data_IF_819466226105
#
_entry.id   IF_819466226105
#
_cell.length_a   1.000
_cell.length_b   1.000
_cell.length_c   1.000
_cell.angle_alpha   90.00
_cell.angle_beta   90.00
_cell.angle_gamma   90.00
#
_symmetry.space_group_name_H-M   'P 1'
#
loop_
_entity.id
_entity.type
_entity.pdbx_description
1 polymer ?
#
# COMPACT_ATOMS: atom_id res chain seq x y z
N UNK A 1 10.18 -23.96 -20.95
CA UNK A 1 11.64 -24.64 -21.64
C UNK A 1 11.40 -26.48 -20.81
N UNK A 2 11.76 -27.15 -21.74
CA UNK A 2 11.86 -28.42 -20.78
C UNK A 2 13.39 -28.90 -20.55
N UNK A 3 13.05 -29.14 -19.34
CA UNK A 3 14.76 -29.26 -18.61
C UNK A 3 14.11 -30.62 -17.63
N UNK A 4 15.07 -31.64 -17.97
CA UNK A 4 15.45 -33.16 -17.41
C UNK A 4 14.22 -34.10 -18.02
N UNK A 5 13.48 -33.97 -19.04
CA UNK A 5 12.44 -34.57 -19.21
C UNK A 5 11.02 -33.97 -18.27
N UNK A 6 11.19 -32.79 -17.78
CA UNK A 6 10.05 -32.45 -17.06
C UNK A 6 9.84 -31.23 -17.16
N UNK A 7 8.74 -30.72 -17.58
CA UNK A 7 7.79 -29.32 -17.46
C UNK A 7 7.52 -28.52 -16.45
N UNK A 8 7.84 -27.32 -15.75
CA UNK A 8 7.47 -26.58 -14.79
C UNK A 8 6.59 -25.75 -15.01
N UNK A 9 5.15 -25.62 -14.88
CA UNK A 9 4.26 -24.75 -15.81
C UNK A 9 3.02 -24.31 -13.94
N UNK A 10 3.14 -22.77 -13.51
CA UNK A 10 2.81 -22.37 -12.64
C UNK A 10 2.74 -23.41 -11.33
N UNK A 11 3.71 -23.46 -11.18
CA UNK A 11 3.80 -23.65 -9.76
C UNK A 11 3.97 -25.64 -9.53
N UNK A 12 3.13 -26.18 -10.86
CA UNK A 12 3.27 -27.78 -11.38
C UNK A 12 4.04 -28.36 -11.95
N UNK A 13 4.39 -29.29 -11.80
CA UNK A 13 5.51 -30.62 -12.75
C UNK A 13 4.78 -31.36 -13.39
N UNK A 14 5.12 -31.09 -14.67
CA UNK A 14 4.46 -32.39 -15.43
C UNK A 14 5.49 -33.11 -16.27
N UNK A 15 5.34 -34.33 -16.48
CA UNK A 15 6.53 -34.96 -16.99
C UNK A 15 5.93 -36.05 -18.36
N UNK A 16 6.19 -36.66 -19.18
CA UNK A 16 5.87 -37.70 -20.10
C UNK A 16 7.41 -38.30 -20.55
N UNK A 17 6.21 -39.56 -21.14
CA UNK A 17 7.67 -40.38 -21.90
C UNK A 17 7.93 -39.74 -23.04
N UNK A 18 9.10 -39.94 -23.26
CA UNK A 18 9.78 -39.55 -24.40
C UNK A 18 10.13 -37.88 -24.47
N UNK A 19 9.70 -37.21 -23.53
CA UNK A 19 9.80 -35.61 -23.17
C UNK A 19 11.00 -35.03 -23.59
N UNK A 20 12.02 -36.29 -22.72
CA UNK A 20 13.55 -35.65 -22.81
C UNK A 20 14.21 -35.63 -23.75
N UNK A 21 13.76 -36.27 -25.23
CA UNK A 21 14.45 -35.69 -26.16
C UNK A 21 14.29 -34.29 -27.31
N UNK A 22 12.97 -33.36 -25.93
CA UNK A 22 12.77 -31.82 -26.32
C UNK A 22 13.45 -31.24 -25.39
N UNK A 23 14.30 -31.79 -24.58
CA UNK A 23 15.46 -31.17 -23.72
C UNK A 23 15.79 -29.64 -24.29
N UNK A 24 15.73 -28.35 -23.21
CA UNK A 24 16.75 -27.14 -23.38
C UNK A 24 15.18 -26.62 -24.34
N UNK A 25 14.74 -26.85 -25.52
CA UNK A 25 13.40 -26.39 -26.28
C UNK A 25 12.81 -26.00 -25.69
N UNK A 26 12.09 -24.60 -26.22
CA UNK A 26 10.90 -23.96 -25.94
C UNK A 26 9.85 -24.92 -26.61
N UNK A 27 8.45 -24.88 -26.09
CA UNK A 27 7.05 -25.64 -26.45
C UNK A 27 5.85 -25.13 -25.94
N UNK A 28 5.15 -25.21 -26.63
CA UNK A 28 3.60 -24.17 -25.66
C UNK A 28 3.16 -24.88 -25.46
N UNK A 29 2.43 -25.38 -24.47
CA UNK A 29 1.62 -25.96 -23.43
C UNK A 29 0.35 -24.78 -23.13
N UNK A 30 -0.76 -26.18 -24.25
CA UNK A 30 -2.03 -25.96 -24.19
C UNK A 30 -2.29 -26.81 -22.51
N UNK A 31 -3.13 -25.99 -21.92
CA UNK A 31 -3.32 -26.58 -20.64
C UNK A 31 -5.16 -25.79 -20.10
N UNK A 32 -5.81 -27.02 -19.33
CA UNK A 32 -7.38 -26.26 -19.01
C UNK A 32 -7.09 -25.78 -17.89
N UNK A 33 -8.05 -24.69 -17.22
CA UNK A 33 -8.10 -24.01 -16.27
C UNK A 33 -8.90 -24.92 -15.23
N UNK A 34 -10.01 -25.37 -15.52
CA UNK A 34 -10.49 -26.76 -14.42
C UNK A 34 -9.87 -27.81 -13.99
N UNK A 35 -8.97 -28.54 -14.77
CA UNK A 35 -8.60 -29.53 -14.66
C UNK A 35 -6.84 -29.28 -14.90
N UNK A 36 -5.98 -29.56 -13.61
CA UNK A 36 -4.33 -29.52 -13.42
C UNK A 36 -4.02 -30.85 -13.88
N UNK A 37 -4.83 -32.29 -14.14
CA UNK A 37 -3.87 -33.75 -14.46
C UNK A 37 -3.07 -33.44 -15.67
N UNK A 38 -3.99 -33.00 -16.60
CA UNK A 38 -3.13 -33.28 -17.70
C UNK A 38 -2.58 -31.86 -18.44
N UNK A 39 -1.64 -31.56 -19.66
CA UNK A 39 -1.15 -30.53 -20.44
C UNK A 39 -0.49 -30.84 -21.60
N UNK A 40 -1.28 -30.49 -23.20
CA UNK A 40 -1.04 -30.66 -24.52
C UNK A 40 0.03 -30.13 -24.58
N UNK A 41 0.74 -30.90 -25.18
CA UNK A 41 2.65 -29.63 -25.93
C UNK A 41 2.58 -29.95 -26.93
N UNK A 42 2.48 -28.09 -28.00
CA UNK A 42 2.66 -28.06 -29.29
C UNK A 42 3.83 -27.42 -29.41
N UNK A 43 4.59 -27.99 -30.71
CA UNK A 43 5.19 -26.99 -30.94
C UNK A 43 5.71 -25.44 -31.49
N UNK A 44 6.56 -24.56 -31.33
CA UNK A 44 6.16 -23.48 -31.64
C UNK A 44 5.41 -22.99 -33.21
N UNK A 45 5.65 -23.94 -34.24
CA UNK A 45 4.86 -23.85 -35.43
C UNK A 45 3.27 -24.04 -35.23
N UNK A 46 2.84 -24.86 -33.67
CA UNK A 46 1.28 -25.26 -33.05
C UNK A 46 1.09 -26.97 -33.90
N UNK A 47 2.23 -27.65 -34.32
CA UNK A 47 2.20 -28.56 -34.25
C UNK A 47 1.88 -29.53 -32.75
N UNK A 48 1.06 -30.59 -33.25
CA UNK A 48 0.74 -31.42 -31.46
C UNK A 48 1.65 -32.21 -31.29
N UNK A 49 2.62 -32.12 -30.28
CA UNK A 49 3.44 -33.40 -29.89
C UNK A 49 3.15 -34.54 -29.02
N UNK A 50 2.49 -34.10 -27.61
CA UNK A 50 2.10 -35.15 -26.51
C UNK A 50 1.28 -34.42 -26.03
N UNK A 51 0.91 -35.26 -24.60
CA UNK A 51 0.08 -35.25 -23.34
C UNK A 51 1.09 -35.44 -23.07
N UNK A 52 0.99 -34.80 -21.24
CA UNK A 52 1.90 -34.83 -20.09
C UNK A 52 0.79 -34.88 -19.42
N UNK A 53 1.48 -35.91 -18.54
CA UNK A 53 0.66 -35.82 -17.02
C UNK A 53 1.43 -34.99 -15.53
N UNK A 54 0.87 -34.84 -14.71
CA UNK A 54 0.82 -34.14 -13.37
C UNK A 54 1.84 -34.68 -12.70
N UNK A 55 3.04 -34.68 -12.33
CA UNK A 55 3.72 -35.63 -11.50
C UNK A 55 4.10 -35.17 -10.45
N UNK A 56 3.44 -33.61 -9.96
CA UNK A 56 3.95 -33.62 -8.89
C UNK A 56 2.76 -31.28 -8.77
N UNK A 57 2.31 -31.64 -7.66
CA UNK A 57 1.86 -30.58 -6.89
C UNK A 57 1.93 -29.93 -5.84
N UNK A 58 2.45 -28.80 -5.36
CA UNK A 58 2.34 -28.07 -4.01
C UNK A 58 0.62 -28.71 -3.30
N UNK A 59 0.70 -29.36 -2.46
CA UNK A 59 -0.64 -29.76 -1.71
C UNK A 59 -1.50 -29.03 -1.29
N UNK A 60 -1.24 -27.43 -0.74
CA UNK A 60 -1.71 -26.36 -0.59
C UNK A 60 -2.64 -26.16 -2.00
N UNK A 61 -2.05 -26.10 -3.17
CA UNK A 61 -3.03 -25.48 -4.71
C UNK A 61 -4.04 -26.51 -4.86
N UNK A 62 -4.95 -25.61 -5.19
CA UNK A 62 -6.23 -26.27 -5.88
C UNK A 62 -5.87 -27.21 -7.28
N UNK A 63 -6.93 -27.59 -7.44
CA UNK A 63 -6.84 -28.33 -8.52
C UNK A 63 -7.28 -27.81 -9.91
N UNK A 64 -8.32 -26.40 -9.86
CA UNK A 64 -8.55 -25.72 -10.52
C UNK A 64 -7.51 -24.27 -10.58
N UNK A 65 -7.51 -24.02 -11.90
CA UNK A 65 -6.49 -22.25 -11.68
C UNK A 65 -7.84 -20.89 -11.26
N UNK A 66 -8.72 -21.23 -11.52
CA UNK A 66 -9.59 -20.29 -11.04
C UNK A 66 -10.06 -20.08 -9.53
N UNK A 67 -9.90 -21.05 -9.21
CA UNK A 67 -9.91 -21.10 -7.60
C UNK A 67 -8.42 -20.74 -7.04
N UNK A 68 -7.20 -21.36 -7.68
CA UNK A 68 -5.93 -21.01 -6.88
C UNK A 68 -6.12 -19.12 -7.30
N UNK A 69 -6.47 -18.20 -8.38
CA UNK A 69 -6.75 -17.07 -8.40
C UNK A 69 -7.64 -16.18 -7.44
N UNK A 70 -8.33 -17.17 -7.27
CA UNK A 70 -9.78 -16.35 -6.58
C UNK A 70 -9.05 -16.59 -4.81
N UNK A 71 -8.51 -17.68 -4.55
CA UNK A 71 -7.86 -17.78 -3.00
C UNK A 71 -6.88 -16.64 -3.70
N UNK A 72 -6.03 -16.23 -4.07
CA UNK A 72 -5.00 -15.35 -4.51
C UNK A 72 -5.73 -13.69 -4.28
N UNK A 73 -6.45 -13.59 -4.70
CA UNK A 73 -7.47 -12.42 -4.79
C UNK A 73 -7.81 -11.86 -3.57
N UNK A 74 -8.73 -12.96 -2.82
CA UNK A 74 -9.17 -12.96 -1.12
C UNK A 74 -8.14 -12.63 -0.57
N UNK A 75 -6.84 -13.51 -0.69
CA UNK A 75 -4.98 -12.97 0.27
C UNK A 75 -4.71 -11.38 0.07
N UNK A 76 -5.03 -10.99 -1.13
CA UNK A 76 -4.23 -10.01 -1.26
C UNK A 76 -5.26 -8.67 -0.99
N UNK A 77 -6.56 -9.13 -1.12
CA UNK A 77 -7.73 -8.25 -0.46
C UNK A 77 -7.57 -8.15 1.17
N UNK A 78 -7.34 -9.20 1.93
CA UNK A 78 -7.37 -9.09 2.97
C UNK A 78 -5.74 -8.41 3.78
N UNK A 79 -4.79 -8.94 2.76
CA UNK A 79 -3.40 -8.01 2.91
C UNK A 79 -3.72 -6.58 3.28
N UNK A 80 -4.34 -6.01 2.18
CA UNK A 80 -4.75 -4.50 1.76
C UNK A 80 -5.92 -3.87 3.64
N UNK A 81 -6.47 -4.70 3.62
CA UNK A 81 -6.96 -4.42 4.60
C UNK A 81 -6.76 -4.56 5.77
N UNK A 82 -5.68 -5.55 6.06
CA UNK A 82 -4.59 -5.38 7.61
C UNK A 82 -3.70 -4.33 7.36
N UNK A 83 -2.89 -3.70 6.22
CA UNK A 83 -2.56 -2.96 5.79
C UNK A 83 -3.04 -1.63 6.32
N UNK A 84 -4.10 -1.61 6.38
CA UNK A 84 -4.78 -0.18 6.73
C UNK A 84 -5.40 -0.15 8.16
N UNK A 85 -5.82 -1.47 8.66
CA UNK A 85 -5.85 -1.24 10.23
C UNK A 85 -4.76 -1.12 10.62
N UNK A 86 -3.93 -1.78 10.41
CA UNK A 86 -2.24 -1.57 11.11
C UNK A 86 -1.71 -0.40 11.30
N UNK A 87 -2.37 1.25 10.05
CA UNK A 87 -1.60 2.59 9.82
C UNK A 87 -2.70 2.48 10.93
N UNK A 88 -4.39 2.61 11.24
CA UNK A 88 -5.25 3.55 12.15
C UNK A 88 -4.38 2.74 12.95
N UNK A 89 -4.17 1.68 13.65
CA UNK A 89 -3.54 1.53 14.75
C UNK A 89 -2.48 2.13 15.16
N UNK A 90 -1.91 2.66 14.24
CA UNK A 90 -0.48 2.95 14.36
C UNK A 90 -0.78 4.82 14.61
N UNK A 91 -1.83 5.27 13.78
CA UNK A 91 -2.01 6.17 13.88
C UNK A 91 -2.82 6.68 15.31
N UNK A 92 -3.36 6.16 15.64
CA UNK A 92 -4.17 5.63 17.47
C UNK A 92 -3.56 5.57 18.45
N UNK A 93 -2.13 4.73 17.93
CA UNK A 93 -1.27 4.91 19.22
C UNK A 93 -0.19 6.02 19.65
N UNK A 94 0.04 6.62 18.28
CA UNK A 94 0.56 7.99 18.27
C UNK A 94 -0.34 9.18 19.04
N UNK A 95 -1.64 9.06 18.83
CA UNK A 95 -2.81 9.92 19.55
C UNK A 95 -2.85 9.93 21.13
N UNK A 96 -2.48 8.47 21.06
CA UNK A 96 -3.25 7.58 22.77
C UNK A 96 -1.32 7.85 23.50
N UNK A 97 -0.37 8.74 23.00
CA UNK A 97 0.23 9.08 24.13
C UNK A 97 -0.32 9.50 25.25
N UNK A 98 -1.13 8.58 26.10
CA UNK A 98 -1.16 9.44 27.41
C UNK A 98 -0.03 9.13 28.45
N UNK A 99 0.52 10.46 28.51
CA UNK A 99 1.70 10.27 29.33
C UNK A 99 1.43 9.67 30.60
N UNK A 100 2.47 8.86 30.82
CA UNK A 100 1.71 7.64 32.43
C UNK A 100 1.88 8.56 33.24
N UNK A 101 2.35 9.67 33.39
CA UNK A 101 3.48 10.89 34.24
C UNK A 101 1.79 11.85 34.41
N UNK A 102 1.00 12.01 33.54
CA UNK A 102 -0.33 12.50 33.26
C UNK A 102 -1.78 12.27 34.19
N UNK A 103 -1.29 10.56 33.78
CA UNK A 103 -2.89 9.82 34.74
C UNK A 103 -2.04 9.90 35.74
N UNK A 104 -1.24 9.71 36.28
CA UNK A 104 -1.11 9.75 37.87
C UNK A 104 -1.43 11.52 38.37
N UNK A 105 -1.11 12.11 37.99
CA UNK A 105 -1.43 13.75 38.51
C UNK A 105 -2.74 13.61 37.79
N UNK A 106 -3.92 13.26 37.07
CA UNK A 106 -5.02 13.33 37.31
C UNK A 106 -5.75 12.43 38.05
N UNK A 107 -5.33 11.16 38.34
CA UNK A 107 -5.93 10.60 39.66
C UNK A 107 -5.55 11.16 40.90
N UNK A 108 -4.63 11.76 40.79
CA UNK A 108 -4.70 12.80 42.42
C UNK A 108 -5.40 13.87 42.61
N UNK A 109 -5.86 14.22 41.64
CA UNK A 109 -6.85 15.58 41.04
C UNK A 109 -8.08 15.33 41.81
N UNK A 110 -8.58 13.85 41.31
CA UNK A 110 -9.83 13.29 40.89
C UNK A 110 -10.05 12.60 42.67
N UNK A 111 -9.08 11.99 43.29
CA UNK A 111 -8.76 11.59 44.69
C UNK A 111 -9.56 12.76 45.12
N UNK A 112 -10.64 12.28 45.81
CA UNK A 112 -11.98 13.25 46.74
C UNK A 112 -10.69 14.27 47.62
N UNK A 113 -11.96 15.28 47.66
CA UNK A 113 -11.23 16.61 48.36
C UNK A 113 -11.55 16.45 49.85
N UNK A 114 -10.69 15.69 50.21
CA UNK A 114 -10.56 16.06 51.76
C UNK A 114 -10.19 17.12 52.32
N UNK A 115 -10.11 18.15 52.01
CA UNK A 115 -10.28 19.41 52.63
C UNK A 115 -11.62 20.28 52.51
N UNK A 116 -12.44 19.87 53.63
CA UNK A 116 -13.29 20.62 54.63
C UNK A 116 -13.00 21.97 53.97
N UNK A 117 -13.72 22.94 53.28
CA UNK A 117 -13.80 24.24 53.33
C UNK A 117 -14.42 24.59 54.76
N UNK A 118 -13.42 25.31 55.88
CA UNK A 118 -14.01 25.43 56.81
C UNK A 118 -14.49 26.78 56.33
N UNK A 119 -15.62 27.26 56.56
CA UNK A 119 -16.38 28.39 56.53
C UNK A 119 -15.76 29.35 56.83
N UNK A 120 -15.31 29.96 56.33
CA UNK A 120 -14.48 31.81 56.64
C UNK A 120 -15.46 32.75 56.46
N UNK A 121 -16.22 33.22 57.63
CA UNK A 121 -17.20 34.13 57.84
C UNK A 121 -16.68 35.06 56.70
N UNK A 122 -17.81 36.11 55.76
CA UNK A 122 -17.73 36.85 54.63
C UNK A 122 -16.83 37.89 55.23
N UNK A 123 -15.56 37.46 54.18
CA UNK A 123 -14.78 38.77 54.43
C UNK A 123 -15.33 40.48 53.40
N UNK A 124 -15.96 41.04 54.45
CA UNK A 124 -16.29 42.21 53.90
C UNK A 124 -15.15 42.85 52.88
N UNK A 125 -15.01 42.92 52.10
CA UNK A 125 -14.15 43.53 51.23
C UNK A 125 -14.50 44.84 50.82
N UNK A 126 -13.60 46.02 51.87
CA UNK A 126 -13.97 47.50 51.91
C UNK A 126 -13.75 47.92 50.59
N UNK A 127 -14.17 47.81 49.24
CA UNK A 127 -13.82 48.49 48.39
C UNK A 127 -13.70 50.23 48.65
N UNK A 128 -12.57 50.55 48.51
CA UNK A 128 -12.20 51.98 48.29
C UNK A 128 -12.20 52.50 46.79
N UNK A 129 -13.84 52.93 46.26
CA UNK A 129 -14.10 53.25 45.25
C UNK A 129 -12.86 54.52 44.68
N UNK A 130 -11.71 55.05 45.54
CA UNK A 130 -11.04 56.42 44.59
C UNK A 130 -9.63 55.23 44.39
N UNK A 131 -9.68 53.95 44.82
CA UNK A 131 -8.22 53.13 44.09
C UNK A 131 -8.28 52.83 42.24
N UNK A 132 -9.04 53.62 42.16
CA UNK A 132 -9.84 52.54 40.29
C UNK A 132 -9.27 54.06 40.32
N UNK A 133 -8.55 54.75 40.08
CA UNK A 133 -8.23 55.98 39.32
C UNK A 133 -7.13 56.28 38.85
N UNK A 134 -6.14 54.92 39.19
CA UNK A 134 -4.81 55.12 38.77
C UNK A 134 -4.70 54.07 37.95
N UNK A 135 -5.40 54.08 37.09
CA UNK A 135 -5.26 53.29 35.79
C UNK A 135 -4.86 53.91 34.53
N UNK A 136 -3.69 54.57 34.56
CA UNK A 136 -2.76 55.04 33.31
C UNK A 136 -2.34 53.85 32.17
N UNK A 137 -2.56 54.71 31.25
CA UNK A 137 -2.46 53.59 30.15
C UNK A 137 -1.16 53.60 29.67
N UNK A 138 -0.81 52.20 29.82
CA UNK A 138 0.42 51.85 28.59
C UNK A 138 0.52 49.74 28.71
N UNK A 139 0.78 49.46 27.92
CA UNK A 139 0.78 49.85 26.54
C UNK A 139 0.53 47.69 25.79
N UNK A 140 -0.41 48.20 24.41
CA UNK A 140 -0.71 47.04 23.49
C UNK A 140 0.83 47.20 22.66
N UNK A 141 1.75 46.51 22.77
CA UNK A 141 2.31 46.32 21.67
C UNK A 141 1.94 45.68 20.85
N UNK A 142 1.45 46.09 19.53
CA UNK A 142 1.43 45.35 18.60
C UNK A 142 2.28 44.83 17.42
N UNK A 143 2.61 43.71 17.45
CA UNK A 143 3.56 42.65 17.01
C UNK A 143 2.94 42.60 15.46
N UNK A 144 3.28 43.74 14.80
CA UNK A 144 3.12 43.44 13.17
C UNK A 144 4.01 42.65 12.59
N UNK A 145 4.13 41.21 12.58
CA UNK A 145 5.12 40.65 11.66
C UNK A 145 5.28 41.17 9.94
N UNK A 146 6.60 41.53 9.83
CA UNK A 146 7.40 42.09 8.56
C UNK A 146 7.10 40.59 7.65
N UNK A 147 6.22 41.54 6.78
CA UNK A 147 5.90 40.51 5.68
C UNK A 147 7.14 39.87 4.79
N UNK A 148 8.36 40.87 4.67
CA UNK A 148 9.65 40.58 4.37
C UNK A 148 10.45 39.56 4.41
N UNK A 149 9.91 38.71 5.61
CA UNK A 149 10.74 37.83 5.93
C UNK A 149 10.19 36.13 5.62
N UNK A 150 8.91 36.57 5.22
CA UNK A 150 8.18 35.21 3.99
C UNK A 150 8.48 35.16 2.80
N UNK A 151 9.05 35.90 2.37
CA UNK A 151 9.37 36.38 0.88
C UNK A 151 10.66 36.04 0.70
N UNK A 152 11.70 35.50 1.20
CA UNK A 152 13.14 35.44 0.96
C UNK A 152 13.57 34.08 0.16
N UNK A 153 13.70 33.86 -0.86
CA UNK A 153 14.04 32.95 -1.57
C UNK A 153 14.95 31.91 -0.83
N UNK A 154 13.99 30.56 -0.93
CA UNK A 154 14.93 29.64 -0.27
C UNK A 154 16.00 29.26 -1.56
N UNK A 155 17.54 29.11 -1.21
CA UNK A 155 18.09 28.29 -1.92
C UNK A 155 18.17 27.30 -2.59
N UNK A 156 18.69 26.78 -3.58
CA UNK A 156 18.54 25.74 -4.37
C UNK A 156 18.73 24.42 -3.41
N UNK A 157 18.16 23.65 -2.97
CA UNK A 157 18.26 22.09 -2.65
C UNK A 157 17.50 21.48 -4.28
N UNK A 158 18.73 20.77 -4.53
CA UNK A 158 18.27 20.03 -5.95
C UNK A 158 17.26 18.63 -5.50
N UNK A 159 16.05 19.09 -6.14
CA UNK A 159 15.27 18.34 -6.39
C UNK A 159 15.23 17.10 -7.82
N UNK A 160 14.92 16.11 -7.23
CA UNK A 160 15.59 14.89 -8.84
C UNK A 160 14.38 15.49 -9.44
N UNK A 161 14.75 15.73 -11.13
CA UNK A 161 13.97 15.69 -12.32
C UNK A 161 12.62 14.95 -12.76
N UNK A 162 11.87 15.70 -12.63
CA UNK A 162 9.89 14.59 -12.44
C UNK A 162 10.44 14.96 -13.97
N UNK A 163 10.46 13.59 -14.54
CA UNK A 163 10.10 13.56 -15.77
C UNK A 163 8.46 12.94 -16.21
N UNK A 164 8.29 14.12 -17.38
CA UNK A 164 6.76 14.36 -17.32
C UNK A 164 6.39 13.13 -18.51
N UNK A 165 5.07 12.66 -18.32
CA UNK A 165 4.58 11.91 -19.42
C UNK A 165 4.89 12.11 -20.62
N UNK A 166 5.34 13.13 -21.15
CA UNK A 166 5.37 13.67 -22.16
C UNK A 166 6.79 13.31 -23.22
N UNK A 167 7.60 13.20 -22.18
CA UNK A 167 9.47 12.69 -22.90
C UNK A 167 9.66 11.19 -23.47
N UNK A 168 8.86 10.40 -23.23
CA UNK A 168 8.58 9.00 -23.30
C UNK A 168 8.40 8.79 -24.82
N UNK A 169 7.24 9.59 -25.74
CA UNK A 169 6.73 9.32 -27.14
C UNK A 169 7.28 9.82 -28.23
N UNK A 170 8.85 10.28 -28.20
CA UNK A 170 8.80 10.63 -29.05
C UNK A 170 10.24 9.35 -29.73
N UNK A 171 10.18 8.37 -29.77
CA UNK A 171 11.60 7.69 -30.23
C UNK A 171 10.02 6.76 -31.72
N UNK A 172 10.48 6.65 -33.34
CA UNK A 172 10.22 6.36 -34.48
C UNK A 172 9.40 4.74 -34.49
N UNK A 173 8.65 4.43 -34.92
CA UNK A 173 8.51 3.19 -36.08
C UNK A 173 6.97 3.25 -37.01
N UNK A 174 7.33 4.11 -37.43
CA UNK A 174 6.12 4.52 -38.66
C UNK A 174 6.85 3.42 -39.88
N UNK A 175 6.17 2.45 -40.26
CA UNK A 175 6.56 1.88 -41.23
C UNK A 175 5.25 0.40 -41.69
N UNK A 176 4.47 0.33 -42.46
CA UNK A 176 3.89 -0.81 -42.92
C UNK A 176 2.59 -1.45 -42.70
N UNK A 177 1.17 -0.98 -42.91
CA UNK A 177 0.27 -1.07 -43.25
C UNK A 177 0.27 -1.56 -44.84
N UNK A 178 0.12 -2.53 -45.04
CA UNK A 178 0.21 -2.73 -46.49
C UNK A 178 -1.01 -3.18 -46.77
N UNK A 179 -1.90 -2.96 -47.62
CA UNK A 179 -3.77 -3.32 -47.84
C UNK A 179 -3.58 -4.74 -48.51
N UNK A 180 -4.52 -5.28 -47.28
CA UNK A 180 -4.92 -7.19 -47.34
C UNK A 180 -6.36 -6.57 -47.83
N UNK A 181 -6.98 -6.79 -49.59
CA UNK A 181 -7.89 -6.89 -50.07
C UNK A 181 -8.55 -8.10 -49.33
N UNK A 182 -10.01 -8.23 -48.83
CA UNK A 182 -10.39 -8.90 -49.08
C UNK A 182 -11.64 -9.29 -50.25
N UNK A 183 -10.93 -10.81 -50.56
CA UNK A 183 -12.18 -11.54 -51.49
C UNK A 183 -13.27 -12.07 -50.90
N UNK A 184 -14.30 -11.65 -50.63
CA UNK A 184 -15.23 -12.36 -50.41
C UNK A 184 -15.78 -13.40 -51.40
N UNK A 185 -15.86 -14.88 -50.81
CA UNK A 185 -16.38 -15.89 -51.43
C UNK A 185 -17.16 -17.06 -50.40
#
# INVERSE_FOLDING_TARGET
>A
NVLRGQIKLHKRIYSANFLHQFNTQELLAGYDLHNDAYIQLYQLSGEFIMICELKAKSHALPTSRIDEREIKRSADAIKRKEKHIAEDKARAALSHVININEVDLVNELTAEPTLALTEQPPMTMHINLNDLNDIDEQQTHDIQPDLNELLAPVADEQHPQVTTLNDLLEHDDTQLIEEATYEIF
#
